data_IF_913318474538
#
_entry.id   IF_913318474538
#
_cell.length_a   1.000
_cell.length_b   1.000
_cell.length_c   1.000
_cell.angle_alpha   90.00
_cell.angle_beta   90.00
_cell.angle_gamma   90.00
#
_symmetry.space_group_name_H-M   'P 1'
#
loop_
_entity.id
_entity.type
_entity.pdbx_description
1 polymer ?
#
# COMPACT_ATOMS: atom_id res chain seq x y z
N UNK A 1 6.54 14.48 -5.41
CA UNK A 1 5.22 13.14 -6.19
C UNK A 1 5.58 12.20 -7.49
N UNK A 2 5.26 11.25 -7.00
CA UNK A 2 6.20 9.77 -8.36
C UNK A 2 5.06 9.38 -9.20
N UNK A 3 3.85 9.27 -8.78
CA UNK A 3 2.83 8.44 -9.61
C UNK A 3 2.04 8.84 -11.23
N UNK A 4 2.59 10.27 -11.61
CA UNK A 4 2.39 10.42 -13.06
C UNK A 4 3.50 9.93 -13.89
N UNK A 5 4.73 10.09 -13.34
CA UNK A 5 5.58 9.40 -14.11
C UNK A 5 5.35 8.15 -14.15
N UNK A 6 5.39 7.22 -12.80
CA UNK A 6 4.96 5.66 -12.93
C UNK A 6 4.01 5.19 -13.67
N UNK A 7 2.73 6.07 -14.17
CA UNK A 7 1.64 5.93 -15.04
C UNK A 7 2.22 5.95 -16.28
N UNK A 8 3.08 7.02 -16.75
CA UNK A 8 3.40 7.28 -17.86
C UNK A 8 4.49 5.95 -18.55
N UNK A 9 5.59 5.84 -17.71
CA UNK A 9 6.53 5.06 -17.97
C UNK A 9 5.78 3.30 -18.23
N UNK A 10 4.56 3.30 -17.13
CA UNK A 10 4.12 1.86 -17.04
C UNK A 10 3.39 1.40 -18.63
N UNK A 11 2.83 2.99 -18.98
CA UNK A 11 2.09 2.84 -20.54
C UNK A 11 3.19 2.71 -21.51
N UNK A 12 4.41 3.43 -21.53
CA UNK A 12 5.71 3.61 -22.40
C UNK A 12 5.90 1.88 -23.13
N UNK A 13 6.06 1.39 -21.39
CA UNK A 13 6.73 0.06 -21.61
C UNK A 13 5.84 -0.91 -21.85
N UNK A 14 4.84 -1.28 -21.20
CA UNK A 14 3.76 -2.34 -20.97
C UNK A 14 2.28 -1.85 -21.72
N UNK A 15 2.09 -0.53 -22.21
CA UNK A 15 0.96 -0.53 -22.46
C UNK A 15 0.57 -0.39 -23.96
N UNK A 16 -0.71 -0.97 -23.97
CA UNK A 16 -0.96 -0.85 -25.82
C UNK A 16 -2.11 0.43 -26.17
N UNK A 17 -1.98 1.47 -25.15
CA UNK A 17 -2.59 2.69 -25.21
C UNK A 17 -1.84 4.06 -24.57
N UNK A 18 -1.76 4.86 -25.19
CA UNK A 18 -1.25 6.33 -24.34
C UNK A 18 -1.36 6.90 -23.43
N UNK A 19 -0.89 7.97 -22.35
CA UNK A 19 -1.24 8.10 -21.81
C UNK A 19 -2.83 9.47 -21.89
N UNK A 20 -2.57 9.73 -22.57
CA UNK A 20 -4.09 10.71 -23.40
C UNK A 20 -5.49 9.71 -22.90
N UNK A 21 -5.42 8.83 -23.85
CA UNK A 21 -6.54 7.69 -23.79
C UNK A 21 -6.31 6.88 -22.15
N UNK A 22 -5.55 7.09 -21.29
CA UNK A 22 -5.67 6.59 -20.63
C UNK A 22 -6.22 7.49 -19.29
N UNK A 23 -5.78 8.81 -19.31
CA UNK A 23 -6.41 9.56 -18.53
C UNK A 23 -7.70 10.08 -18.36
N UNK A 24 -8.35 9.78 -19.58
CA UNK A 24 -9.47 10.38 -20.10
C UNK A 24 -10.82 10.46 -19.77
N UNK A 25 -10.73 9.05 -18.79
CA UNK A 25 -11.65 8.49 -17.50
C UNK A 25 -11.88 9.45 -16.79
N UNK A 26 -10.72 9.90 -15.93
CA UNK A 26 -10.05 10.03 -14.65
C UNK A 26 -10.20 12.39 -15.12
N UNK A 27 -10.44 12.36 -16.41
CA UNK A 27 -10.16 13.91 -16.99
C UNK A 27 -11.56 14.12 -16.40
N UNK A 28 -12.73 13.44 -17.79
CA UNK A 28 -14.23 13.01 -17.13
C UNK A 28 -14.86 13.28 -15.99
N UNK A 29 -13.89 12.54 -14.97
CA UNK A 29 -14.38 11.96 -13.67
C UNK A 29 -14.23 13.52 -12.70
N UNK A 30 -13.55 13.85 -12.97
CA UNK A 30 -12.82 15.31 -12.35
C UNK A 30 -13.69 16.52 -13.05
N UNK A 31 -13.88 16.95 -14.40
CA UNK A 31 -14.62 18.02 -14.70
C UNK A 31 -15.86 17.85 -14.86
N UNK A 32 -16.42 16.65 -15.19
CA UNK A 32 -18.18 16.07 -14.58
C UNK A 32 -18.90 16.20 -13.30
N UNK A 33 -17.76 15.86 -12.34
CA UNK A 33 -17.56 15.78 -11.25
C UNK A 33 -18.39 13.78 -11.06
N UNK A 34 -18.36 13.91 -9.64
CA UNK A 34 -18.89 12.26 -8.83
C UNK A 34 -19.41 12.82 -7.90
N UNK A 35 -20.83 11.91 -8.01
CA UNK A 35 -21.39 11.73 -6.39
C UNK A 35 -20.75 11.01 -5.39
N UNK A 36 -20.58 11.91 -4.17
CA UNK A 36 -19.73 11.24 -2.98
C UNK A 36 -20.23 10.11 -2.35
N UNK A 37 -19.45 9.37 -2.13
CA UNK A 37 -20.20 8.10 -1.69
C UNK A 37 -20.48 8.51 -0.08
N UNK A 38 -21.07 7.22 0.68
CA UNK A 38 -21.37 7.19 2.36
C UNK A 38 -19.23 7.16 2.65
N UNK A 39 -18.50 6.61 2.54
CA UNK A 39 -17.09 6.29 2.94
C UNK A 39 -16.17 7.76 2.90
N UNK A 40 -16.46 8.46 1.58
CA UNK A 40 -15.91 10.00 1.37
C UNK A 40 -16.81 10.87 2.69
N UNK A 41 -18.41 10.92 2.43
CA UNK A 41 -18.86 11.67 3.27
C UNK A 41 -18.90 11.40 4.55
N UNK A 42 -18.50 10.35 5.41
CA UNK A 42 -18.24 9.91 6.23
C UNK A 42 -17.05 10.45 6.82
N UNK A 43 -16.44 10.43 6.03
CA UNK A 43 -14.59 10.87 6.21
C UNK A 43 -14.37 12.33 6.19
N UNK A 44 -15.46 12.79 5.17
CA UNK A 44 -15.10 14.51 5.31
C UNK A 44 -16.20 15.12 6.53
N UNK A 45 -16.99 14.19 7.28
CA UNK A 45 -17.57 14.86 8.70
C UNK A 45 -16.76 14.06 9.65
N UNK A 46 -15.94 13.51 9.93
CA UNK A 46 -14.40 13.11 10.82
C UNK A 46 -13.92 14.34 11.53
N UNK A 47 -13.18 13.88 12.24
CA UNK A 47 -12.44 15.07 12.97
C UNK A 47 -11.58 14.86 12.50
N UNK A 48 -10.53 14.24 11.77
CA UNK A 48 -9.59 14.11 11.03
C UNK A 48 -9.26 14.93 9.71
N UNK A 49 -10.51 14.91 9.36
CA UNK A 49 -10.66 15.95 8.03
C UNK A 49 -11.05 17.16 9.14
N UNK A 50 -11.59 17.63 9.86
CA UNK A 50 -11.59 18.68 10.30
C UNK A 50 -10.15 19.39 10.97
N UNK A 51 -9.83 18.99 11.09
CA UNK A 51 -8.06 18.68 11.57
C UNK A 51 -7.61 19.33 10.55
N UNK A 52 -7.45 19.40 9.59
CA UNK A 52 -6.27 18.67 8.37
C UNK A 52 -7.35 20.44 8.16
N UNK A 53 -8.89 20.98 7.75
CA UNK A 53 -9.36 21.83 7.01
C UNK A 53 -8.49 23.33 7.94
N UNK A 54 -8.64 23.22 9.38
CA UNK A 54 -7.95 23.90 10.25
C UNK A 54 -6.63 24.20 10.06
N UNK A 55 -6.12 23.29 9.83
CA UNK A 55 -4.62 23.96 9.49
C UNK A 55 -4.13 24.36 7.82
N UNK A 56 -5.12 24.13 6.61
CA UNK A 56 -4.99 23.55 5.70
C UNK A 56 -6.51 24.17 4.76
N UNK A 57 -6.82 25.37 5.01
CA UNK A 57 -8.05 25.83 4.71
C UNK A 57 -8.08 25.67 3.18
N UNK A 58 -7.60 25.23 2.38
CA UNK A 58 -7.98 24.93 0.85
C UNK A 58 -8.22 23.88 0.69
N UNK A 59 -8.06 23.11 1.41
CA UNK A 59 -8.83 21.75 1.42
C UNK A 59 -10.43 21.62 1.14
N UNK A 60 -10.98 22.39 1.93
CA UNK A 60 -12.26 22.97 2.41
C UNK A 60 -12.70 23.17 1.33
N UNK A 61 -12.08 24.34 0.37
CA UNK A 61 -12.46 24.99 -1.18
C UNK A 61 -12.84 24.03 -2.07
N UNK A 62 -11.75 22.72 -2.36
CA UNK A 62 -12.16 21.33 -3.23
C UNK A 62 -13.08 20.51 -2.58
N UNK A 63 -12.78 19.85 -1.63
CA UNK A 63 -13.40 18.80 -1.04
C UNK A 63 -15.33 19.23 -0.13
N UNK A 64 -15.44 20.66 0.21
CA UNK A 64 -16.37 21.00 1.25
C UNK A 64 -16.27 21.54 2.60
N UNK A 65 -16.53 21.32 3.36
CA UNK A 65 -16.66 22.18 4.87
C UNK A 65 -16.89 20.80 5.65
N UNK A 66 -15.98 21.12 7.03
CA UNK A 66 -16.31 19.35 7.48
C UNK A 66 -17.78 19.47 7.79
N UNK A 67 -18.12 18.12 7.50
CA UNK A 67 -19.66 17.79 7.82
C UNK A 67 -20.58 18.42 7.33
N UNK A 68 -20.21 19.17 5.98
CA UNK A 68 -21.06 19.76 5.13
C UNK A 68 -21.52 19.02 3.59
N UNK A 69 -20.82 18.42 3.48
CA UNK A 69 -20.80 17.25 2.23
C UNK A 69 -21.33 16.16 2.05
N UNK A 70 -22.73 16.28 1.81
CA UNK A 70 -23.53 14.90 2.48
C UNK A 70 -23.29 13.74 1.28
N UNK A 71 -23.70 12.40 1.01
CA UNK A 71 -23.79 11.42 0.08
C UNK A 71 -24.89 11.75 -0.63
N UNK A 72 -24.22 11.71 -2.38
CA UNK A 72 -25.03 11.74 -3.36
C UNK A 72 -24.48 13.59 -3.43
N UNK A 73 -23.73 13.90 -3.22
CA UNK A 73 -23.48 15.71 -3.44
C UNK A 73 -22.20 15.37 -4.41
N UNK A 74 -22.60 16.18 -5.36
CA UNK A 74 -21.23 16.10 -6.81
C UNK A 74 -20.32 16.72 -6.66
N UNK A 75 -18.94 16.02 -6.25
CA UNK A 75 -18.06 16.84 -6.02
C UNK A 75 -17.19 17.02 -7.31
N UNK A 76 -17.07 18.20 -7.82
CA UNK A 76 -16.47 18.69 -9.01
C UNK A 76 -14.95 19.28 -8.24
N UNK A 77 -14.14 18.73 -9.13
CA UNK A 77 -12.81 19.31 -9.33
C UNK A 77 -12.23 19.33 -10.56
N UNK A 78 -12.36 20.45 -11.19
CA UNK A 78 -12.37 21.41 -12.65
C UNK A 78 -10.74 21.62 -12.51
N UNK A 79 -9.86 22.41 -11.61
CA UNK A 79 -8.76 22.46 -11.47
C UNK A 79 -7.56 20.92 -11.86
N UNK A 80 -8.22 20.06 -11.05
CA UNK A 80 -7.01 18.46 -11.28
C UNK A 80 -8.00 17.93 -13.12
N UNK A 81 -8.95 18.36 -13.31
CA UNK A 81 -9.19 18.09 -14.63
C UNK A 81 -8.04 18.83 -15.76
N UNK A 82 -8.11 19.78 -15.58
CA UNK A 82 -7.01 20.79 -16.49
C UNK A 82 -5.52 20.07 -16.12
N UNK A 83 -5.22 19.72 -15.07
CA UNK A 83 -4.07 19.36 -14.56
C UNK A 83 -3.68 17.92 -15.79
N UNK A 84 -5.27 17.35 -15.49
CA UNK A 84 -4.93 15.98 -16.02
C UNK A 84 -5.11 15.70 -17.70
N UNK A 85 -5.82 16.91 -18.51
CA UNK A 85 -5.82 17.06 -19.36
C UNK A 85 -4.62 17.55 -19.87
N UNK A 86 -3.37 18.48 -19.50
CA UNK A 86 -2.10 19.30 -19.50
C UNK A 86 -1.60 18.03 -19.38
N UNK A 87 -0.99 17.16 -19.22
CA UNK A 87 -0.39 15.94 -18.96
C UNK A 87 -0.96 14.80 -20.19
N UNK A 88 -2.21 14.63 -20.17
CA UNK A 88 -2.91 13.71 -21.53
C UNK A 88 -2.51 14.77 -22.52
N UNK A 89 -2.43 15.84 -22.71
CA UNK A 89 -1.87 16.31 -24.30
C UNK A 89 -0.30 16.71 -24.51
N UNK A 90 0.10 17.11 -23.26
CA UNK A 90 1.55 17.28 -23.83
C UNK A 90 2.22 16.60 -23.52
N UNK A 91 1.93 15.15 -22.64
CA UNK A 91 2.36 14.66 -21.73
C UNK A 91 2.91 14.57 -20.24
N UNK A 92 3.68 13.45 -20.03
CA UNK A 92 3.82 13.96 -18.18
C UNK A 92 4.84 15.11 -17.86
N UNK A 93 5.28 15.57 -18.91
CA UNK A 93 6.72 16.63 -18.41
C UNK A 93 5.90 18.05 -18.20
N UNK A 94 4.24 18.21 -18.50
CA UNK A 94 3.56 19.45 -18.23
C UNK A 94 3.61 19.76 -16.50
N UNK A 95 3.58 17.99 -16.01
CA UNK A 95 4.08 17.98 -14.44
C UNK A 95 5.18 18.23 -14.10
N UNK A 96 6.37 17.66 -14.69
CA UNK A 96 7.94 17.49 -14.35
C UNK A 96 9.10 18.43 -14.67
N UNK A 97 8.21 19.30 -15.62
CA UNK A 97 9.30 20.40 -16.14
C UNK A 97 8.13 21.45 -16.96
N UNK A 98 6.90 21.28 -17.19
CA UNK A 98 6.16 22.41 -17.63
C UNK A 98 5.42 23.12 -16.89
N UNK A 99 3.99 23.16 -17.14
CA UNK A 99 3.21 24.40 -16.17
C UNK A 99 2.46 24.10 -15.15
N UNK A 100 2.31 22.58 -15.12
CA UNK A 100 1.42 22.42 -13.74
C UNK A 100 2.39 22.26 -12.98
N UNK A 101 3.73 21.43 -12.89
CA UNK A 101 4.63 21.58 -11.86
C UNK A 101 5.06 22.64 -11.35
N UNK A 102 4.97 23.93 -12.38
CA UNK A 102 5.49 24.90 -11.73
C UNK A 102 4.41 25.85 -11.05
N UNK A 103 3.24 25.83 -11.46
CA UNK A 103 2.05 26.68 -10.86
C UNK A 103 2.12 25.57 -9.52
N UNK A 104 1.85 24.39 -8.72
CA UNK A 104 2.25 23.33 -8.16
C UNK A 104 3.02 23.94 -6.97
N UNK A 105 4.45 24.04 -7.70
CA UNK A 105 5.51 24.71 -6.84
C UNK A 105 5.41 26.08 -6.08
N UNK A 106 4.68 27.05 -7.09
CA UNK A 106 4.27 28.24 -6.48
C UNK A 106 3.36 28.49 -5.56
N UNK A 107 2.39 27.63 -5.56
CA UNK A 107 1.67 27.62 -4.70
C UNK A 107 1.71 27.07 -3.53
N UNK A 108 2.66 26.24 -3.38
CA UNK A 108 3.63 26.42 -1.91
C UNK A 108 3.98 27.67 -1.38
N UNK A 109 4.51 28.46 -1.97
CA UNK A 109 4.76 29.32 -1.49
C UNK A 109 6.62 29.41 -0.97
N UNK A 110 6.88 31.20 -0.72
CA UNK A 110 8.36 30.83 0.13
C UNK A 110 8.52 29.53 1.36
N UNK A 111 9.45 29.04 1.83
CA UNK A 111 9.84 28.35 2.88
C UNK A 111 9.36 26.74 2.12
N UNK A 112 8.92 26.62 1.13
CA UNK A 112 8.94 25.25 0.60
C UNK A 112 10.25 24.45 0.04
N UNK A 113 10.08 23.59 0.34
CA UNK A 113 11.52 22.61 0.34
C UNK A 113 11.64 21.74 -1.20
N UNK A 114 9.87 21.68 -1.59
CA UNK A 114 10.49 21.28 -3.11
C UNK A 114 10.17 22.24 -4.22
N UNK A 115 11.10 22.27 -4.91
CA UNK A 115 10.91 23.19 -5.75
C UNK A 115 10.79 22.67 -7.34
N UNK A 116 10.72 23.28 -8.40
CA UNK A 116 10.44 22.51 -9.61
C UNK A 116 11.66 22.07 -10.20
N UNK A 117 12.85 22.16 -9.47
CA UNK A 117 13.88 21.26 -10.18
C UNK A 117 13.85 20.18 -9.70
N UNK A 118 13.55 20.15 -8.22
CA UNK A 118 13.28 18.37 -7.75
C UNK A 118 12.36 18.13 -8.98
N UNK A 119 11.23 18.58 -8.58
CA UNK A 119 10.17 17.76 -9.70
C UNK A 119 10.85 17.27 -11.41
N UNK A 120 11.75 18.23 -12.06
CA UNK A 120 12.74 17.78 -13.21
C UNK A 120 13.67 16.47 -12.87
N UNK A 121 14.01 16.54 -11.25
CA UNK A 121 15.08 15.79 -11.77
C UNK A 121 14.28 14.10 -10.90
N UNK A 122 13.16 14.19 -11.14
CA UNK A 122 12.39 13.16 -10.98
C UNK A 122 12.87 11.93 -11.59
N UNK A 123 12.68 10.63 -11.64
CA UNK A 123 12.91 9.26 -11.70
C UNK A 123 12.26 8.20 -11.47
N UNK A 124 11.40 7.62 -11.87
CA UNK A 124 10.80 6.24 -11.84
C UNK A 124 11.94 5.20 -12.09
N UNK A 125 11.88 4.56 -10.78
CA UNK A 125 12.88 2.98 -10.70
C UNK A 125 12.06 2.18 -11.51
N UNK A 126 12.74 1.18 -12.36
CA UNK A 126 12.16 0.19 -12.79
C UNK A 126 12.82 -1.38 -12.75
N UNK A 127 12.40 -1.73 -11.63
CA UNK A 127 13.48 -2.98 -10.84
C UNK A 127 12.97 -4.02 -11.00
N UNK A 128 13.96 -5.49 -10.81
CA UNK A 128 13.72 -6.44 -11.21
C UNK A 128 13.63 -7.08 -9.14
N UNK A 129 11.74 -7.47 -9.01
CA UNK A 129 11.75 -8.26 -8.00
C UNK A 129 12.33 -8.71 -7.22
N UNK A 130 11.99 -9.00 -5.75
CA UNK A 130 12.44 -10.01 -5.05
C UNK A 130 11.60 -10.58 -4.77
N UNK A 131 11.71 -12.23 -4.42
CA UNK A 131 10.75 -13.27 -4.42
C UNK A 131 11.32 -14.35 -3.67
N UNK A 132 10.57 -15.15 -3.01
CA UNK A 132 10.27 -16.38 -2.64
C UNK A 132 9.37 -17.40 -3.00
N UNK A 133 10.13 -18.58 -2.38
CA UNK A 133 9.27 -20.23 -2.86
C UNK A 133 8.24 -20.28 -1.61
N UNK A 134 7.50 -20.44 -2.33
CA UNK A 134 5.68 -20.56 -1.22
C UNK A 134 5.49 -21.60 -1.51
N UNK A 135 4.70 -22.55 -1.01
CA UNK A 135 4.02 -24.00 -1.50
C UNK A 135 3.97 -24.23 -2.84
N UNK A 136 5.26 -24.73 -3.39
CA UNK A 136 5.25 -24.85 -5.01
C UNK A 136 4.93 -23.23 -5.76
N UNK A 137 4.80 -22.28 -4.80
CA UNK A 137 4.68 -21.29 -5.76
C UNK A 137 6.03 -20.01 -5.55
N UNK A 138 5.74 -19.26 -6.66
CA UNK A 138 7.15 -17.89 -6.10
C UNK A 138 6.13 -16.74 -5.87
N UNK A 139 5.99 -16.43 -4.92
CA UNK A 139 5.96 -15.04 -4.85
C UNK A 139 6.83 -13.70 -5.04
N UNK A 140 6.48 -12.98 -5.37
CA UNK A 140 7.39 -11.94 -5.83
C UNK A 140 6.96 -10.43 -5.52
N UNK A 141 7.73 -9.49 -4.84
CA UNK A 141 7.44 -8.07 -4.50
C UNK A 141 8.53 -6.81 -4.59
N UNK A 142 7.86 -5.91 -4.86
CA UNK A 142 8.95 -4.80 -4.87
C UNK A 142 10.18 -4.61 -3.86
N UNK A 143 11.37 -4.64 -4.17
CA UNK A 143 12.78 -4.03 -3.60
C UNK A 143 12.59 -2.87 -3.04
N UNK A 144 13.44 -2.75 -2.30
CA UNK A 144 13.86 -1.77 -1.17
C UNK A 144 13.40 -0.18 -2.82
N UNK A 145 12.84 1.04 -1.69
CA UNK A 145 13.04 1.71 -0.74
C UNK A 145 10.98 0.74 -0.18
N UNK A 146 10.47 0.06 -0.39
CA UNK A 146 9.33 -0.49 -0.34
C UNK A 146 9.34 -1.83 0.71
N UNK A 147 7.88 -2.30 1.61
CA UNK A 147 8.14 -3.07 2.48
C UNK A 147 8.11 -4.46 1.90
N UNK A 148 8.25 -4.76 0.43
CA UNK A 148 8.49 -6.10 -0.04
C UNK A 148 8.82 -7.34 0.77
N UNK A 149 10.05 -6.68 1.51
CA UNK A 149 11.27 -7.67 2.05
C UNK A 149 10.24 -8.30 3.38
N UNK A 150 9.38 -7.35 4.03
CA UNK A 150 8.71 -8.20 5.17
C UNK A 150 7.55 -9.28 4.69
N UNK A 151 7.16 -9.16 3.40
CA UNK A 151 6.15 -9.84 2.91
C UNK A 151 6.91 -11.16 2.81
N UNK A 152 8.28 -10.91 1.70
CA UNK A 152 9.01 -12.30 1.42
C UNK A 152 9.78 -13.29 2.53
N UNK A 153 9.89 -12.49 3.47
CA UNK A 153 10.34 -13.57 4.79
C UNK A 153 9.64 -14.16 5.56
N UNK A 154 8.43 -13.07 5.72
CA UNK A 154 7.20 -13.39 6.26
C UNK A 154 6.68 -15.34 5.75
N UNK A 155 6.81 -15.25 4.10
CA UNK A 155 6.11 -16.35 3.96
C UNK A 155 7.04 -16.99 3.73
N UNK A 156 8.53 -16.61 3.58
CA UNK A 156 9.39 -17.97 3.56
C UNK A 156 9.96 -18.46 4.89
N UNK A 157 9.80 -17.55 6.15
CA UNK A 157 9.69 -18.26 6.74
C UNK A 157 8.90 -19.19 7.02
N UNK A 158 7.61 -19.24 7.04
CA UNK A 158 6.07 -20.11 7.37
C UNK A 158 6.00 -20.88 6.06
N UNK A 159 7.43 -20.94 5.24
CA UNK A 159 7.58 -22.30 4.32
C UNK A 159 8.02 -23.20 4.91
N UNK A 160 9.09 -22.96 5.65
CA UNK A 160 10.23 -23.70 6.55
C UNK A 160 9.89 -24.04 7.96
N UNK A 161 8.56 -23.39 8.67
CA UNK A 161 8.30 -23.31 9.75
C UNK A 161 7.09 -24.51 9.80
N UNK A 162 7.33 -25.95 9.55
CA UNK A 162 6.42 -26.68 9.19
C UNK A 162 5.70 -27.74 10.10
N UNK A 163 6.42 -27.17 11.24
CA UNK A 163 6.09 -28.01 13.05
C UNK A 163 4.68 -27.48 13.49
N UNK A 164 3.83 -28.39 13.05
CA UNK A 164 2.82 -27.97 13.68
C UNK A 164 1.95 -28.10 15.11
N UNK A 165 3.46 -28.42 15.97
CA UNK A 165 2.98 -28.10 17.65
C UNK A 165 2.77 -26.67 17.82
N UNK A 166 3.22 -26.03 17.32
CA UNK A 166 3.08 -24.67 17.50
C UNK A 166 1.65 -23.75 16.88
N UNK A 167 0.89 -23.39 17.75
CA UNK A 167 -0.26 -22.94 17.93
C UNK A 167 -0.13 -21.98 16.19
N UNK A 168 -0.69 -21.97 15.26
CA UNK A 168 -0.05 -20.87 13.60
C UNK A 168 -0.41 -19.12 13.94
N UNK A 169 -1.03 -19.00 15.07
CA UNK A 169 -0.94 -17.19 15.06
C UNK A 169 0.06 -16.96 16.16
N UNK A 170 0.55 -18.05 16.94
CA UNK A 170 1.63 -17.81 17.94
C UNK A 170 3.47 -17.81 16.52
N UNK A 171 3.18 -18.92 15.83
CA UNK A 171 4.58 -19.02 14.74
C UNK A 171 4.18 -17.90 13.32
N UNK A 172 3.31 -17.25 13.35
CA UNK A 172 3.15 -15.82 12.59
C UNK A 172 3.86 -15.37 12.73
N UNK A 173 3.21 -14.71 14.26
CA UNK A 173 4.25 -13.77 15.15
C UNK A 173 5.35 -13.66 15.71
N UNK A 174 5.71 -14.65 15.79
CA UNK A 174 7.28 -14.81 15.95
C UNK A 174 8.24 -14.46 14.60
N UNK A 175 7.62 -15.19 13.40
CA UNK A 175 8.24 -14.86 11.98
C UNK A 175 7.94 -13.51 11.88
N UNK A 176 6.73 -13.07 12.08
CA UNK A 176 6.60 -11.70 11.30
C UNK A 176 7.78 -10.83 12.03
N UNK A 177 7.93 -10.53 13.65
CA UNK A 177 8.94 -9.78 14.59
C UNK A 177 9.93 -9.69 13.79
N UNK A 178 10.59 -11.26 13.35
CA UNK A 178 11.96 -10.76 12.80
C UNK A 178 12.07 -10.63 11.51
N UNK A 179 11.02 -10.60 10.49
CA UNK A 179 10.99 -10.05 9.17
C UNK A 179 10.83 -8.96 9.37
N UNK A 180 9.83 -8.23 10.38
CA UNK A 180 10.38 -6.30 10.54
C UNK A 180 11.04 -6.05 11.23
N UNK A 181 11.95 -6.81 12.07
CA UNK A 181 13.17 -6.11 12.39
C UNK A 181 14.35 -5.91 11.31
N UNK A 182 14.20 -7.04 10.28
CA UNK A 182 15.15 -7.08 9.19
C UNK A 182 14.09 -5.58 8.20
N UNK A 183 13.14 -5.56 7.96
CA UNK A 183 12.84 -4.44 7.47
C UNK A 183 12.70 -2.78 7.65
N UNK A 184 12.76 -2.94 9.25
CA UNK A 184 12.97 -1.24 9.68
C UNK A 184 14.60 -1.16 10.04
N UNK A 185 15.56 -2.43 10.13
CA UNK A 185 17.21 -1.98 10.00
C UNK A 185 17.35 -1.50 8.53
N UNK A 186 16.82 -1.97 7.30
CA UNK A 186 17.51 -1.93 6.02
C UNK A 186 16.56 -1.40 4.89
N UNK A 187 15.78 -0.73 5.13
CA UNK A 187 15.13 -0.21 3.90
C UNK A 187 14.56 1.12 4.15
N UNK A 188 14.86 2.13 3.56
CA UNK A 188 15.32 3.39 3.08
C UNK A 188 15.90 3.54 1.45
N UNK A 189 16.49 4.68 1.22
CA UNK A 189 16.89 5.10 -0.12
C UNK A 189 17.40 3.74 -0.76
N UNK A 190 17.05 3.76 -2.02
CA UNK A 190 17.28 2.13 -2.55
C UNK A 190 19.01 2.70 -3.12
N UNK A 191 19.68 3.56 -3.53
CA UNK A 191 21.18 3.56 -3.41
C UNK A 191 21.43 3.61 -2.33
N UNK A 192 21.43 3.16 -0.86
CA UNK A 192 21.89 2.99 0.00
C UNK A 192 21.64 1.48 1.08
N UNK A 193 20.50 1.05 0.68
CA UNK A 193 20.05 -0.20 0.82
C UNK A 193 20.80 -0.96 0.53
N UNK A 194 21.56 -2.33 1.50
CA UNK A 194 21.77 -3.75 1.16
C UNK A 194 20.86 -4.30 -0.08
N UNK A 195 21.47 -5.10 -0.75
CA UNK A 195 21.15 -6.21 -1.80
C UNK A 195 20.51 -7.18 -0.33
N UNK A 196 19.16 -7.30 -0.91
CA UNK A 196 18.25 -8.09 0.14
C UNK A 196 17.99 -9.48 -0.48
N UNK A 197 18.10 -9.60 -1.74
CA UNK A 197 17.90 -10.51 -2.63
C UNK A 197 18.49 -12.44 -1.85
N UNK A 198 19.62 -11.91 -0.61
CA UNK A 198 20.50 -13.34 -0.20
C UNK A 198 19.44 -13.25 0.66
N UNK A 199 18.48 -13.06 1.37
CA UNK A 199 17.79 -13.01 2.86
C UNK A 199 16.58 -13.63 2.05
N UNK A 200 16.17 -14.24 1.18
CA UNK A 200 15.22 -15.19 0.82
C UNK A 200 15.59 -16.48 -0.02
N UNK A 201 16.83 -16.19 0.36
CA UNK A 201 17.48 -18.13 -0.06
C UNK A 201 16.83 -18.94 1.12
N UNK A 202 16.67 -20.18 0.87
CA UNK A 202 16.69 -21.10 1.73
C UNK A 202 17.32 -20.97 3.31
N UNK A 203 18.34 -20.75 3.11
CA UNK A 203 19.22 -20.81 4.81
C UNK A 203 18.63 -19.68 5.34
N UNK A 204 18.58 -18.63 5.08
CA UNK A 204 18.15 -17.37 5.65
C UNK A 204 16.96 -17.29 6.63
N UNK A 205 16.11 -18.18 5.60
CA UNK A 205 14.40 -18.60 5.97
C UNK A 205 14.45 -19.87 7.20
N UNK A 206 14.93 -20.50 6.63
CA UNK A 206 14.96 -21.68 7.87
C UNK A 206 15.78 -21.00 9.18
N UNK A 207 16.49 -20.40 9.09
CA UNK A 207 17.22 -19.75 10.56
C UNK A 207 15.84 -18.66 11.39
N UNK A 208 15.15 -17.65 10.13
CA UNK A 208 13.86 -17.18 10.73
C UNK A 208 12.76 -18.20 11.06
N UNK A 209 12.98 -19.17 10.22
CA UNK A 209 11.87 -19.97 10.99
C UNK A 209 12.02 -20.61 12.37
N UNK A 210 13.50 -21.08 12.51
CA UNK A 210 13.70 -21.63 13.73
C UNK A 210 14.13 -20.28 14.92
N UNK A 211 13.76 -19.50 14.64
CA UNK A 211 13.94 -18.34 15.70
C UNK A 211 13.77 -18.07 16.75
N UNK A 212 13.67 -17.67 18.04
CA UNK A 212 13.12 -17.91 19.18
C UNK A 212 11.80 -17.65 19.38
N UNK A 213 11.48 -18.03 20.82
CA UNK A 213 9.41 -17.98 20.95
C UNK A 213 9.43 -16.33 20.70
N UNK A 214 7.82 -16.72 20.85
CA UNK A 214 7.09 -15.31 20.70
C UNK A 214 7.25 -14.35 21.89
N UNK A 215 7.58 -13.16 21.43
CA UNK A 215 7.33 -12.27 22.66
C UNK A 215 7.15 -11.11 22.45
N UNK A 216 6.41 -9.74 23.10
CA UNK A 216 6.48 -8.58 22.61
C UNK A 216 7.81 -8.13 22.58
N UNK A 217 8.21 -7.12 21.23
CA UNK A 217 9.02 -6.38 21.07
C UNK A 217 8.98 -5.15 21.96
N UNK A 218 9.99 -4.08 22.12
CA UNK A 218 10.01 -3.14 22.69
C UNK A 218 8.83 -2.61 21.97
N UNK A 219 9.15 -0.35 22.29
CA UNK A 219 8.71 0.31 22.12
C UNK A 219 7.49 0.34 20.87
N UNK A 220 6.23 0.85 21.39
CA UNK A 220 5.32 1.13 19.95
C UNK A 220 5.89 2.33 18.56
N UNK A 221 5.85 1.60 17.83
CA UNK A 221 5.67 2.70 16.43
C UNK A 221 4.78 3.66 16.73
N UNK A 222 4.50 4.98 16.69
CA UNK A 222 3.65 5.91 15.96
C UNK A 222 2.83 5.18 15.70
N UNK A 223 1.12 5.52 15.93
CA UNK A 223 0.37 4.87 15.21
C UNK A 223 0.34 5.52 13.72
N UNK A 224 0.27 5.15 12.54
CA UNK A 224 -0.04 5.89 11.01
C UNK A 224 -1.47 5.08 10.60
N UNK A 225 -2.09 6.01 10.35
CA UNK A 225 -3.69 5.68 9.77
C UNK A 225 -3.41 6.22 8.38
N UNK A 226 -2.78 5.08 7.67
CA UNK A 226 -2.03 5.02 5.92
C UNK A 226 -3.53 5.08 5.21
N UNK A 227 -3.88 5.99 4.48
CA UNK A 227 -5.01 5.94 3.29
C UNK A 227 -4.14 5.70 1.84
N UNK A 228 -4.22 4.10 1.41
CA UNK A 228 -4.39 3.46 0.01
C UNK A 228 -5.18 3.19 -1.12
N UNK A 229 -4.87 3.09 -2.26
CA UNK A 229 -5.96 2.84 -3.00
C UNK A 229 -4.89 1.58 -3.84
N UNK A 230 -5.31 0.60 -4.09
CA UNK A 230 -4.67 -0.65 -5.14
C UNK A 230 -5.67 -0.98 -6.38
N UNK A 231 -4.75 -1.27 -6.68
CA UNK A 231 -5.79 -2.52 -8.25
C UNK A 231 -4.98 -3.76 -9.00
N UNK A 232 -5.65 -4.43 -8.81
CA UNK A 232 -5.25 -5.45 -9.09
C UNK A 232 -5.78 -5.76 -10.97
N UNK A 233 -5.27 -6.20 -11.83
CA UNK A 233 -5.81 -6.40 -13.13
C UNK A 233 -5.14 -7.36 -13.48
N UNK A 234 -6.36 -8.39 -14.31
CA UNK A 234 -5.18 -9.51 -15.41
C UNK A 234 -6.15 -9.39 -16.95
N UNK A 235 -5.67 -9.02 -17.59
CA UNK A 235 -6.25 -9.44 -18.82
C UNK A 235 -6.54 -10.67 -19.47
N UNK A 236 -7.01 -10.78 -20.74
CA UNK A 236 -7.05 -12.21 -21.23
C UNK A 236 -5.99 -12.96 -22.32
N UNK A 237 -4.98 -12.17 -22.48
CA UNK A 237 -3.80 -12.83 -22.82
C UNK A 237 -2.16 -13.31 -21.94
N UNK A 238 -3.16 -12.93 -20.09
CA UNK A 238 -2.40 -13.06 -19.37
C UNK A 238 -1.44 -12.26 -18.40
N UNK A 239 -1.58 -11.14 -18.66
CA UNK A 239 -0.55 -9.59 -18.30
C UNK A 239 -1.49 -9.51 -16.93
N UNK A 240 -0.81 -9.76 -16.25
CA UNK A 240 -1.04 -9.10 -14.74
C UNK A 240 0.00 -8.29 -13.97
N UNK A 241 -1.17 -7.32 -12.77
CA UNK A 241 -1.03 -5.61 -12.67
C UNK A 241 -1.60 -6.38 -11.04
N UNK A 242 -0.46 -5.71 -10.00
CA UNK A 242 -0.65 -5.46 -8.91
C UNK A 242 -0.36 -4.25 -8.62
N UNK A 243 -1.59 -3.49 -8.24
CA UNK A 243 -0.71 -1.62 -8.17
C UNK A 243 -0.98 -1.30 -6.85
N UNK A 244 -0.22 -0.40 -6.64
CA UNK A 244 -0.21 0.20 -5.03
C UNK A 244 0.16 1.42 -4.83
N UNK A 245 -0.82 2.70 -4.91
CA UNK A 245 -0.43 3.84 -4.76
C UNK A 245 -1.48 4.49 -3.45
N UNK A 246 -0.24 5.88 -3.01
CA UNK A 246 -1.11 6.38 -2.00
C UNK A 246 0.28 7.86 -1.22
N UNK A 247 -0.87 8.95 -0.86
CA UNK A 247 -0.44 10.06 -0.57
C UNK A 247 -0.03 9.94 0.81
N UNK A 248 0.54 8.68 1.66
CA UNK A 248 0.41 7.90 2.42
C UNK A 248 -0.97 8.35 3.42
N UNK A 249 -0.54 9.36 4.14
CA UNK A 249 -1.80 9.75 5.81
C UNK A 249 -3.10 10.34 4.53
N UNK A 250 -4.12 9.78 4.86
CA UNK A 250 -5.83 10.27 4.73
C UNK A 250 -5.44 12.06 4.07
N UNK A 251 -5.74 12.13 3.11
CA UNK A 251 -5.24 13.69 2.00
C UNK A 251 -3.81 13.52 2.27
N UNK A 252 -3.19 13.20 2.61
CA UNK A 252 -1.20 13.75 2.75
C UNK A 252 -0.81 14.50 3.79
N UNK A 253 -0.29 15.59 3.15
CA UNK A 253 0.31 16.51 3.68
C UNK A 253 -1.19 17.46 4.55
N UNK A 254 -2.53 17.48 2.96
CA UNK A 254 -2.98 18.27 3.27
C UNK A 254 -3.23 20.03 2.56
N UNK A 255 -1.50 19.83 1.97
CA UNK A 255 -1.05 20.70 1.48
C UNK A 255 -1.86 20.74 0.33
N UNK A 256 -2.78 21.45 -0.87
CA UNK A 256 -3.31 21.43 -2.07
C UNK A 256 -2.42 22.64 -2.48
N UNK A 257 -2.75 22.32 -3.62
CA UNK A 257 -2.44 23.55 -5.11
C UNK A 257 -3.99 23.90 -5.68
N UNK A 258 -4.64 24.92 -5.20
CA UNK A 258 -5.75 25.50 -5.51
C UNK A 258 -5.76 25.48 -7.33
N UNK A 259 -4.93 26.08 -7.78
CA UNK A 259 -4.46 26.07 -9.26
C UNK A 259 -4.55 24.82 -9.89
N UNK A 260 -3.95 23.65 -9.64
CA UNK A 260 -3.67 22.37 -10.15
C UNK A 260 -4.62 21.25 -9.56
N UNK A 261 -5.41 21.29 -8.50
CA UNK A 261 -5.92 20.71 -7.92
C UNK A 261 -5.69 19.51 -7.44
N UNK A 262 -4.40 19.67 -6.83
CA UNK A 262 -3.31 18.53 -6.50
C UNK A 262 -2.69 18.48 -5.02
N UNK A 263 -3.35 17.18 -4.37
CA UNK A 263 -2.97 17.34 -2.89
C UNK A 263 -1.81 16.60 -2.54
N UNK A 264 -1.20 17.44 -2.16
CA UNK A 264 0.54 16.52 -1.98
C UNK A 264 0.38 15.46 -0.59
N UNK A 265 1.34 14.66 -0.97
CA UNK A 265 1.53 13.71 -0.12
C UNK A 265 2.63 14.33 0.78
N UNK A 266 2.56 13.82 2.37
CA UNK A 266 3.35 13.34 3.46
C UNK A 266 4.56 12.34 3.53
N UNK A 267 4.62 11.49 2.45
CA UNK A 267 5.85 10.51 2.79
C UNK A 267 6.61 10.32 3.40
N UNK A 268 7.09 11.92 3.38
CA UNK A 268 8.64 12.01 3.83
C UNK A 268 8.55 11.98 5.42
N UNK A 269 7.41 11.60 5.78
CA UNK A 269 7.33 11.44 7.65
C UNK A 269 8.00 10.07 7.75
N UNK A 270 8.10 9.58 7.13
CA UNK A 270 8.85 7.93 6.87
C UNK A 270 10.30 7.99 7.13
N UNK A 271 11.11 9.09 6.82
CA UNK A 271 12.01 9.60 7.00
C UNK A 271 12.92 9.17 7.84
N UNK A 272 13.95 8.78 9.02
CA UNK A 272 14.35 8.98 10.08
C UNK A 272 15.36 10.26 10.37
N UNK A 273 14.74 10.96 11.83
CA UNK A 273 15.63 11.83 11.97
C UNK A 273 17.20 11.38 12.39
N UNK A 274 17.60 10.07 12.98
CA UNK A 274 18.61 9.68 12.87
C UNK A 274 19.47 9.62 11.46
N UNK A 275 20.94 10.42 11.89
CA UNK A 275 21.69 10.84 10.58
C UNK A 275 22.10 9.73 9.90
N UNK A 276 22.15 8.62 10.45
CA UNK A 276 22.53 6.98 9.76
C UNK A 276 21.58 6.56 9.22
N UNK A 277 21.75 5.37 7.99
CA UNK A 277 20.93 4.60 7.75
C UNK A 277 20.84 4.72 6.58
N UNK A 278 19.65 3.50 6.04
CA UNK A 278 19.40 4.01 4.43
C UNK A 278 17.81 5.02 4.65
N UNK A 279 17.53 5.00 5.81
CA UNK A 279 16.25 5.57 5.95
C UNK A 279 16.23 7.14 6.58
N UNK A 280 17.50 7.42 6.61
CA UNK A 280 17.74 9.04 7.03
C UNK A 280 17.46 10.09 6.02
N UNK A 281 16.80 11.17 7.15
CA UNK A 281 16.35 12.16 6.52
C UNK A 281 17.92 13.17 5.63
N UNK A 282 17.77 13.18 4.33
CA UNK A 282 18.51 13.58 3.30
C UNK A 282 18.39 14.80 2.21
N UNK A 283 18.47 15.48 1.28
CA UNK A 283 18.22 15.62 0.21
C UNK A 283 18.19 14.68 -1.05
N UNK A 284 17.54 14.89 -1.79
CA UNK A 284 17.34 14.02 -2.64
C UNK A 284 17.23 12.44 -2.69
N UNK A 285 17.07 12.04 -1.29
CA UNK A 285 17.05 10.57 -0.97
C UNK A 285 14.99 10.11 -0.32
N UNK A 286 15.18 8.82 -0.93
CA UNK A 286 13.53 8.51 -0.37
C UNK A 286 13.38 7.84 0.44
N UNK A 287 12.54 8.08 1.20
CA UNK A 287 12.30 7.31 2.61
C UNK A 287 11.78 6.18 2.42
N UNK A 288 11.96 5.12 3.32
CA UNK A 288 11.21 3.97 3.60
C UNK A 288 9.37 4.67 2.81
N UNK A 289 9.26 3.09 2.52
CA UNK A 289 7.99 3.30 1.75
C UNK A 289 6.96 1.95 1.84
N UNK A 290 5.76 2.45 2.75
CA UNK A 290 5.11 0.97 3.08
C UNK A 290 4.50 0.28 1.74
N UNK A 291 4.26 0.94 0.55
CA UNK A 291 3.71 0.07 -0.22
C UNK A 291 4.11 -1.29 -0.78
N UNK A 292 3.49 -2.35 -0.79
CA UNK A 292 3.56 -3.92 -0.87
C UNK A 292 2.61 -3.89 -1.64
N UNK A 293 2.93 -4.33 -3.23
CA UNK A 293 2.57 -4.89 -4.13
C UNK A 293 2.88 -6.76 -4.13
N UNK A 294 2.23 -7.61 -4.65
CA UNK A 294 2.30 -8.61 -4.95
C UNK A 294 2.05 -9.26 -6.04
N UNK A 295 2.87 -10.01 -6.33
CA UNK A 295 2.55 -11.34 -7.71
C UNK A 295 3.37 -12.71 -6.70
N UNK A 296 2.29 -13.61 -7.44
CA UNK A 296 2.25 -15.09 -6.89
C UNK A 296 2.34 -15.99 -8.33
N UNK A 297 3.42 -16.60 -8.50
CA UNK A 297 3.29 -17.30 -9.88
C UNK A 297 3.95 -18.47 -9.67
N UNK A 298 3.40 -19.36 -10.46
CA UNK A 298 3.29 -21.12 -10.75
C UNK A 298 4.19 -21.51 -12.40
N UNK A 299 5.43 -22.05 -12.20
CA UNK A 299 5.75 -22.31 -13.02
C UNK A 299 5.79 -21.16 -14.27
N UNK A 300 6.40 -20.10 -13.99
CA UNK A 300 6.77 -18.87 -14.85
C UNK A 300 5.56 -17.65 -14.88
N UNK A 301 3.93 -18.17 -14.64
CA UNK A 301 2.89 -17.94 -14.78
C UNK A 301 2.33 -16.77 -13.41
N UNK A 302 1.21 -16.09 -14.05
CA UNK A 302 0.73 -15.35 -12.92
C UNK A 302 -0.17 -16.24 -11.94
N UNK A 303 -0.63 -16.93 -10.95
CA UNK A 303 -1.73 -16.88 -10.69
C UNK A 303 -2.37 -16.82 -9.75
N UNK A 304 -1.46 -15.50 -8.95
CA UNK A 304 -2.46 -14.24 -8.11
C UNK A 304 -1.81 -12.87 -8.25
N UNK A 305 -2.60 -12.37 -8.58
CA UNK A 305 -2.69 -10.72 -8.20
C UNK A 305 -2.86 -10.15 -7.13
N UNK A 306 -2.37 -9.64 -6.58
CA UNK A 306 -3.11 -9.82 -4.97
C UNK A 306 -2.18 -7.93 -4.45
N UNK A 307 -3.26 -6.70 -4.13
CA UNK A 307 -2.76 -5.44 -3.68
C UNK A 307 -3.39 -5.04 -2.37
N UNK A 308 -3.09 -4.41 -1.18
CA UNK A 308 -4.09 -4.39 0.08
C UNK A 308 -3.48 -2.68 0.71
N UNK A 309 -4.37 -1.98 0.67
CA UNK A 309 -4.20 -0.95 2.04
C UNK A 309 -3.91 -1.45 3.13
N UNK A 310 -3.88 -0.39 3.95
CA UNK A 310 -3.21 -0.78 5.22
C UNK A 310 -1.93 -0.30 5.86
N UNK A 311 -0.73 0.40 4.92
CA UNK A 311 0.09 0.87 5.75
C UNK A 311 1.00 -0.73 6.29
N UNK A 312 1.46 -0.19 7.41
CA UNK A 312 2.97 -1.03 8.19
C UNK A 312 1.91 -2.92 8.09
N UNK A 313 0.24 -2.50 7.77
CA UNK A 313 -0.42 -3.68 8.21
C UNK A 313 -0.08 -4.77 6.70
N UNK A 314 0.13 -4.05 5.52
CA UNK A 314 -0.16 -4.49 3.90
C UNK A 314 1.04 -5.70 4.19
N UNK A 315 2.16 -6.24 4.27
CA UNK A 315 2.48 -7.58 4.30
C UNK A 315 2.12 -8.52 5.13
N UNK A 316 1.37 -8.52 6.51
CA UNK A 316 0.56 -9.30 7.50
C UNK A 316 -0.52 -9.40 6.64
N UNK A 317 -1.39 -8.07 6.00
CA UNK A 317 -2.93 -9.09 5.32
C UNK A 317 -2.39 -10.01 3.86
N UNK A 318 -1.27 -9.81 3.55
CA UNK A 318 -0.92 -10.18 2.06
C UNK A 318 -0.69 -11.45 2.57
N UNK A 319 0.20 -12.04 3.74
CA UNK A 319 0.59 -13.00 4.31
C UNK A 319 -0.77 -14.01 4.62
N UNK A 320 -1.44 -13.50 5.37
CA UNK A 320 -2.65 -13.78 5.68
C UNK A 320 -3.36 -14.32 4.78
N UNK A 321 -3.32 -13.58 3.56
CA UNK A 321 -4.78 -14.27 2.22
C UNK A 321 -3.81 -14.98 1.63
N UNK A 322 -2.32 -15.09 1.63
CA UNK A 322 -1.98 -15.85 0.66
C UNK A 322 -1.88 -17.24 1.33
N UNK A 323 -1.47 -16.99 2.90
CA UNK A 323 -1.75 -18.82 3.30
C UNK A 323 -2.82 -19.38 3.41
N UNK A 324 -4.20 -18.45 3.82
CA UNK A 324 -5.55 -19.02 3.28
C UNK A 324 -6.10 -19.51 2.38
N UNK A 325 -5.47 -18.87 0.79
CA UNK A 325 -5.41 -19.44 -0.67
C UNK A 325 -4.47 -21.09 -0.56
N UNK A 326 -3.18 -20.94 -0.38
CA UNK A 326 -2.35 -21.77 -0.69
C UNK A 326 -2.38 -22.90 0.27
N UNK A 327 -2.27 -22.74 1.68
CA UNK A 327 -2.40 -24.18 2.74
C UNK A 327 -3.70 -24.52 3.64
N UNK A 328 -4.65 -23.25 3.26
CA UNK A 328 -5.98 -23.73 3.74
C UNK A 328 -7.40 -23.94 2.91
N UNK A 329 -6.96 -24.11 1.53
CA UNK A 329 -7.44 -23.99 0.20
C UNK A 329 -9.19 -23.11 0.01
N UNK A 330 -8.91 -22.25 1.19
CA UNK A 330 -9.88 -21.35 0.49
C UNK A 330 -10.00 -21.10 -0.61
N UNK A 331 -11.19 -20.49 -1.18
CA UNK A 331 -11.36 -19.51 -2.76
C UNK A 331 -10.82 -18.66 -1.83
N UNK A 332 -10.85 -17.35 -3.39
CA UNK A 332 -10.40 -16.00 -2.96
C UNK A 332 -11.07 -15.25 -1.73
N UNK A 333 -12.27 -15.25 -2.64
CA UNK A 333 -12.82 -14.86 -1.36
C UNK A 333 -13.21 -14.58 -0.02
N UNK A 334 -13.46 -15.99 0.49
CA UNK A 334 -13.47 -16.69 1.95
C UNK A 334 -11.83 -16.33 2.12
N UNK A 335 -10.80 -16.55 1.43
CA UNK A 335 -9.41 -16.18 1.90
C UNK A 335 -9.43 -14.67 2.74
N UNK A 336 -10.40 -13.20 1.65
CA UNK A 336 -10.08 -12.23 1.95
C UNK A 336 -11.07 -11.94 3.21
N UNK A 337 -12.51 -12.46 3.04
CA UNK A 337 -12.95 -12.37 4.01
C UNK A 337 -12.74 -12.94 5.54
N UNK A 338 -12.05 -13.90 5.61
CA UNK A 338 -11.22 -14.52 6.89
C UNK A 338 -10.63 -13.41 7.40
N UNK A 339 -11.30 -13.49 9.18
CA UNK A 339 -10.83 -12.42 10.29
C UNK A 339 -9.34 -12.70 10.00
N UNK A 340 -8.02 -11.21 10.62
CA UNK A 340 -7.35 -10.74 10.36
C UNK A 340 -7.26 -10.56 12.07
N UNK A 341 -5.47 -10.25 12.05
CA UNK A 341 -4.86 -9.87 12.91
C UNK A 341 -4.04 -8.98 12.74
N UNK A 342 -3.89 -7.62 13.17
CA UNK A 342 -2.21 -7.03 12.74
C UNK A 342 -1.86 -6.10 13.89
N UNK A 343 -0.44 -6.25 14.02
CA UNK A 343 0.89 -5.65 15.25
C UNK A 343 1.42 -4.82 14.21
N UNK A 344 1.39 -3.89 14.57
CA UNK A 344 1.95 -2.37 14.38
C UNK A 344 3.38 -2.21 15.20
N UNK A 345 3.66 -2.70 16.24
CA UNK A 345 4.77 -2.09 17.34
C UNK A 345 4.42 -2.47 18.56
N UNK A 346 5.19 -2.92 19.93
CA UNK A 346 4.84 -2.73 21.05
C UNK A 346 3.75 -4.03 21.69
N UNK A 347 3.06 -3.83 22.39
CA UNK A 347 1.91 -4.82 23.13
C UNK A 347 0.97 -4.91 22.40
N UNK A 348 0.15 -3.89 21.43
CA UNK A 348 -1.34 -4.18 21.33
C UNK A 348 -1.07 -4.72 20.07
N UNK A 349 -2.00 -5.60 19.69
CA UNK A 349 -2.25 -6.90 18.27
C UNK A 349 -4.14 -6.75 18.62
N UNK A 350 -4.27 -5.78 17.56
CA UNK A 350 -5.17 -6.03 16.79
C UNK A 350 -6.00 -6.83 16.45
N UNK A 351 -7.35 -7.60 16.71
CA UNK A 351 -7.50 -8.73 15.99
C UNK A 351 -9.39 -8.49 15.69
N UNK A 352 -10.03 -9.33 14.67
CA UNK A 352 -11.22 -8.73 14.05
C UNK A 352 -12.17 -9.62 15.61
N UNK A 353 -12.96 -9.20 15.69
CA UNK A 353 -14.08 -9.89 16.55
C UNK A 353 -14.54 -10.94 16.10
N UNK A 354 -14.47 -11.34 14.78
CA UNK A 354 -14.98 -12.94 14.45
C UNK A 354 -13.76 -14.15 14.39
N UNK A 355 -12.88 -13.82 15.18
CA UNK A 355 -11.40 -14.58 15.03
C UNK A 355 -11.96 -15.36 16.23
N UNK A 356 -12.02 -17.15 16.22
CA UNK A 356 -12.51 -18.00 17.57
C UNK A 356 -10.99 -17.40 18.44
N UNK A 357 -11.47 -17.00 19.50
CA UNK A 357 -10.84 -16.67 20.86
C UNK A 357 -9.93 -17.36 21.54
N UNK A 358 -10.03 -18.92 20.86
CA UNK A 358 -9.11 -20.08 21.40
C UNK A 358 -7.76 -19.62 20.50
N UNK A 359 -8.14 -19.57 19.36
CA UNK A 359 -6.89 -19.36 18.21
C UNK A 359 -5.75 -17.90 19.06
N UNK A 360 -6.55 -16.80 19.51
CA UNK A 360 -5.55 -15.85 20.30
C UNK A 360 -5.06 -15.95 21.55
N UNK A 361 -5.48 -17.13 22.09
CA UNK A 361 -4.91 -17.14 23.66
C UNK A 361 -3.41 -17.57 23.95
N UNK A 362 -2.96 -18.49 23.27
CA UNK A 362 -1.56 -18.57 22.94
C UNK A 362 -1.16 -16.80 22.51
N UNK A 363 -1.38 -15.96 21.94
CA UNK A 363 -0.90 -14.73 22.29
C UNK A 363 -0.91 -14.11 23.11
N UNK A 364 -2.19 -13.88 23.83
CA UNK A 364 -2.34 -13.27 25.39
C UNK A 364 -1.52 -13.85 25.78
N UNK A 365 -1.55 -15.09 26.39
CA UNK A 365 -0.06 -15.48 27.36
C UNK A 365 1.55 -15.38 26.77
N UNK A 366 1.89 -14.62 25.83
CA UNK A 366 2.74 -14.51 25.32
C UNK A 366 2.75 -13.17 25.72
N UNK A 367 1.91 -12.50 25.82
CA UNK A 367 1.75 -10.48 26.58
C UNK A 367 1.23 -10.04 25.98
N UNK A 368 0.65 -9.77 24.51
CA UNK A 368 0.25 -9.41 23.75
C UNK A 368 -0.92 -8.63 24.11
N UNK A 369 -1.49 -7.61 24.30
CA UNK A 369 -2.53 -6.71 24.51
C UNK A 369 -3.80 -7.08 23.19
N UNK A 370 -4.79 -7.80 23.18
CA UNK A 370 -5.49 -8.02 22.51
C UNK A 370 -6.51 -6.92 22.29
N UNK A 371 -6.73 -6.41 21.00
CA UNK A 371 -7.02 -4.98 20.98
C UNK A 371 -8.58 -5.65 20.08
N UNK A 372 -9.96 -5.79 20.35
CA UNK A 372 -10.50 -6.04 19.24
C UNK A 372 -11.32 -4.96 18.73
N UNK A 373 -11.48 -4.54 17.01
CA UNK A 373 -11.40 -3.94 16.32
C UNK A 373 -12.57 -4.05 15.46
N UNK A 374 -13.46 -4.66 16.26
CA UNK A 374 -14.74 -5.00 15.37
C UNK A 374 -15.01 -6.16 14.34
N UNK A 375 -16.18 -6.32 13.83
CA UNK A 375 -15.99 -7.83 12.76
C UNK A 375 -15.08 -7.54 11.34
N UNK A 376 -15.49 -6.13 10.79
CA UNK A 376 -14.80 -6.04 9.81
C UNK A 376 -14.40 -4.39 9.84
N UNK A 377 -12.99 -4.63 10.24
CA UNK A 377 -12.36 -2.99 10.26
C UNK A 377 -11.53 -2.70 9.17
N UNK A 378 -11.72 -1.74 8.51
CA UNK A 378 -11.01 -0.93 7.73
C UNK A 378 -9.01 -0.97 8.19
N UNK A 379 -9.03 -1.05 9.56
CA UNK A 379 -7.75 -1.45 10.19
C UNK A 379 -6.93 -2.66 9.45
N UNK A 380 -7.57 -3.62 9.13
CA UNK A 380 -7.11 -4.85 8.89
C UNK A 380 -6.96 -4.87 6.70
N UNK A 381 -6.51 -3.47 6.51
CA UNK A 381 -6.79 -3.70 4.83
C UNK A 381 -8.21 -3.61 4.64
N UNK A 382 -8.16 -3.66 3.04
CA UNK A 382 -8.75 -3.80 1.68
C UNK A 382 -8.05 -4.25 0.75
N UNK A 383 -8.56 -5.61 0.81
CA UNK A 383 -7.22 -6.50 -0.42
C UNK A 383 -8.30 -6.78 -1.78
N UNK A 384 -7.61 -6.19 -2.46
CA UNK A 384 -8.07 -6.77 -4.24
C UNK A 384 -7.27 -7.54 -4.49
N UNK A 385 -7.66 -8.66 -5.35
CA UNK A 385 -7.24 -9.87 -5.57
C UNK A 385 -7.80 -10.42 -7.20
N UNK A 386 -6.96 -11.11 -7.74
CA UNK A 386 -7.33 -12.13 -8.83
C UNK A 386 -6.79 -13.17 -8.91
N UNK A 387 -7.59 -14.20 -8.55
CA UNK A 387 -7.04 -15.70 -8.86
C UNK A 387 -6.93 -16.31 -9.64
N UNK A 388 -6.08 -16.54 -10.77
CA UNK A 388 -6.49 -17.47 -11.70
C UNK A 388 -6.09 -19.01 -11.51
N UNK A 389 -7.04 -19.67 -12.00
CA UNK A 389 -6.95 -21.09 -11.71
C UNK A 389 -5.85 -21.93 -12.90
N UNK A 390 -5.81 -23.20 -12.58
CA UNK A 390 -4.88 -23.94 -13.27
C UNK A 390 -5.56 -24.31 -15.02
N UNK A 391 -7.04 -24.29 -14.86
CA UNK A 391 -7.64 -24.07 -16.35
C UNK A 391 -7.78 -22.68 -16.83
N UNK A 392 -7.20 -21.36 -16.55
CA UNK A 392 -7.05 -20.15 -16.97
C UNK A 392 -8.56 -19.01 -16.98
N UNK A 393 -9.59 -19.94 -15.87
CA UNK A 393 -10.78 -18.79 -15.08
C UNK A 393 -9.79 -18.46 -13.80
N UNK A 394 -10.19 -16.94 -14.29
CA UNK A 394 -10.29 -15.39 -13.24
C UNK A 394 -11.49 -15.83 -12.19
N UNK A 395 -10.74 -15.57 -10.96
CA UNK A 395 -11.41 -15.50 -9.11
C UNK A 395 -11.51 -14.20 -9.35
N UNK A 396 -12.04 -13.30 -9.42
CA UNK A 396 -12.21 -11.89 -8.68
C UNK A 396 -12.51 -11.71 -6.65
N UNK A 397 -11.97 -11.12 -6.67
CA UNK A 397 -12.33 -10.92 -5.04
C UNK A 397 -11.72 -9.60 -4.35
N UNK A 398 -12.81 -9.10 -3.73
CA UNK A 398 -12.53 -7.64 -2.95
C UNK A 398 -13.20 -7.18 -1.73
N UNK A 399 -12.21 -7.13 -0.80
CA UNK A 399 -12.50 -6.76 0.27
C UNK A 399 -13.39 -6.14 0.69
N UNK A 400 -14.35 -6.56 1.64
CA UNK A 400 -15.72 -5.94 2.11
C UNK A 400 -15.41 -4.92 3.43
N UNK A 401 -14.50 -4.47 3.48
CA UNK A 401 -14.12 -3.77 4.69
C UNK A 401 -13.98 -2.64 4.02
N UNK A 402 -13.93 -2.46 2.59
CA UNK A 402 -13.69 -0.83 1.97
C UNK A 402 -14.76 -0.78 0.77
N UNK A 403 -15.25 0.25 0.67
CA UNK A 403 -15.65 -0.15 -0.84
C UNK A 403 -14.62 -0.03 -2.08
N UNK A 404 -15.12 -1.56 -2.07
CA UNK A 404 -13.87 -1.94 -3.20
C UNK A 404 -14.82 -3.07 -3.73
N UNK A 405 -14.15 -3.14 -5.00
CA UNK A 405 -15.33 -3.89 -6.23
C UNK A 405 -14.17 -4.86 -7.16
N UNK A 406 -14.83 -6.16 -7.61
CA UNK A 406 -14.28 -6.83 -8.41
C UNK A 406 -14.98 -7.09 -9.60
N UNK A 407 -14.70 -6.81 -10.88
CA UNK A 407 -15.98 -6.46 -12.14
C UNK A 407 -14.69 -7.35 -13.31
N UNK A 408 -15.40 -7.97 -13.95
CA UNK A 408 -15.28 -8.79 -15.30
C UNK A 408 -16.06 -8.47 -16.58
N UNK A 409 -15.46 -8.30 -17.79
CA UNK A 409 -15.97 -8.12 -18.43
C UNK A 409 -16.05 -9.04 -20.15
#
# INVERSE_FOLDING_TARGET
>A
PGAPAAWAEALERCGTIGLERALRPAIALAGEGVPVDLVLSDFLAGPTYAALCADFPALSGIFGPPGETPPGEILYQPALARSLEAMARDGVEAFYGGAVGAALVEDLGPGALLDTRDLAAHRTLFQTPLGVDYRGHRVLSAPPNTQGIALLLLLGGLAFARDDTEPFLARFMRIKEQAFAVRDRCLGDPALAPDLAPLCEPAPLARLAAGGAVGPPGPRSAPAGGDTTTVAAVDAEGNAVSWVQSVFEAFGSGVVSERTGIVLQNRLSLASLHPDGPNALAPGRRPFHTLCPALVLRDGACRLAVATPGDHGQPQTLAQVIVNLLDRGMNIQEAIEAPRIRHDGGTALMHESRMDPQALAPLHASGYELEDVGPWSRLMGGVNAIHILDNGVRLGGADPRRASYAIAE
#
